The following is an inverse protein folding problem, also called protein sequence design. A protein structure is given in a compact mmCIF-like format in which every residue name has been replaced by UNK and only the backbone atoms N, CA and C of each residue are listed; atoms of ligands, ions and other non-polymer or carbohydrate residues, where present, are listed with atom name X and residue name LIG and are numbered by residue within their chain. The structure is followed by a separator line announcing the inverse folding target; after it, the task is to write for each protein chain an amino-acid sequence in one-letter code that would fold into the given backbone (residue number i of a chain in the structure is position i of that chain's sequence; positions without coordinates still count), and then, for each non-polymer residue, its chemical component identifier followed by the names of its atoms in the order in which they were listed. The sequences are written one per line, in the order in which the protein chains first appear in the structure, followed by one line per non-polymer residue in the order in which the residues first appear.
data_IF_966642298717
#
_entry.id   IF_966642298717
#
_cell.length_a   1.000
_cell.length_b   1.000
_cell.length_c   1.000
_cell.angle_alpha   90.00
_cell.angle_beta   90.00
_cell.angle_gamma   90.00
#
_symmetry.space_group_name_H-M   'P 1'
#
loop_
_entity.id
_entity.type
_entity.pdbx_description
1 polymer ?
#
# COMPACT_ATOMS: atom_id res chain seq x y z
N UNK A 1 46.37 0.81 -44.77
CA UNK A 1 46.11 2.22 -45.46
C UNK A 1 44.90 2.46 -45.28
N UNK A 2 44.51 3.18 -44.35
CA UNK A 2 42.88 3.38 -43.61
C UNK A 2 42.73 4.62 -45.16
N UNK A 3 41.46 4.74 -45.35
CA UNK A 3 40.94 5.27 -46.80
C UNK A 3 40.61 6.59 -45.98
N UNK A 4 41.58 7.54 -45.40
CA UNK A 4 40.72 9.12 -45.16
C UNK A 4 39.91 9.95 -45.41
N UNK A 5 39.38 9.65 -46.52
CA UNK A 5 38.50 10.03 -47.20
C UNK A 5 36.79 9.81 -46.85
N UNK A 6 36.60 8.64 -45.99
CA UNK A 6 34.95 7.89 -46.20
C UNK A 6 34.69 8.60 -44.75
N UNK A 7 33.75 8.75 -44.51
CA UNK A 7 32.62 9.22 -43.55
C UNK A 7 32.78 7.95 -42.58
N UNK A 8 33.09 7.84 -41.43
CA UNK A 8 33.01 7.09 -40.69
C UNK A 8 31.05 6.69 -40.03
N UNK A 9 30.72 7.46 -40.04
CA UNK A 9 29.27 7.30 -39.49
C UNK A 9 28.01 7.08 -40.53
N UNK A 10 28.89 6.62 -41.82
CA UNK A 10 27.54 6.75 -43.10
C UNK A 10 28.58 5.90 -44.35
N UNK A 11 29.78 5.80 -44.39
CA UNK A 11 30.36 5.23 -45.11
C UNK A 11 30.56 6.21 -46.89
N UNK A 12 29.88 7.32 -47.20
CA UNK A 12 30.23 8.17 -47.47
C UNK A 12 31.01 8.88 -47.91
N UNK A 13 31.66 9.70 -49.20
CA UNK A 13 33.27 10.22 -49.51
C UNK A 13 32.32 11.70 -48.19
N UNK A 14 34.38 11.76 -47.81
CA UNK A 14 33.98 13.12 -47.18
C UNK A 14 35.46 13.91 -47.88
N UNK A 15 35.78 15.31 -47.77
CA UNK A 15 36.45 16.16 -47.87
C UNK A 15 37.71 15.77 -46.51
N UNK A 16 38.80 15.88 -46.97
CA UNK A 16 40.25 15.37 -46.03
C UNK A 16 40.03 15.89 -44.95
N UNK A 17 39.90 17.05 -44.81
CA UNK A 17 39.92 17.98 -43.72
C UNK A 17 38.77 18.07 -42.76
N UNK A 18 37.47 17.38 -43.05
CA UNK A 18 36.66 17.37 -42.20
C UNK A 18 36.09 16.15 -41.51
N UNK A 19 35.22 15.66 -40.33
CA UNK A 19 35.42 14.80 -39.52
C UNK A 19 34.32 13.77 -40.21
N UNK A 20 33.28 14.46 -40.73
CA UNK A 20 32.01 13.96 -41.65
C UNK A 20 31.93 14.20 -42.77
N UNK A 21 30.97 13.37 -43.74
CA UNK A 21 30.70 14.35 -44.94
C UNK A 21 29.21 15.00 -44.77
N UNK A 22 29.19 15.43 -46.12
CA UNK A 22 28.44 17.33 -45.80
C UNK A 22 27.10 17.18 -45.06
N UNK A 23 26.34 15.39 -45.61
CA UNK A 23 25.16 15.50 -45.03
C UNK A 23 24.83 14.93 -43.64
N UNK A 24 26.02 14.56 -42.76
CA UNK A 24 26.50 14.14 -41.57
C UNK A 24 26.15 15.10 -40.76
N UNK A 25 27.25 16.44 -41.52
CA UNK A 25 27.78 17.62 -40.75
C UNK A 25 26.12 18.50 -40.64
N UNK A 26 25.34 18.07 -41.93
CA UNK A 26 24.36 19.24 -41.81
C UNK A 26 23.16 18.34 -40.96
N UNK A 27 23.10 17.06 -40.54
CA UNK A 27 22.24 16.42 -39.81
C UNK A 27 22.73 16.84 -38.03
N UNK A 28 23.74 16.85 -38.43
CA UNK A 28 24.43 17.00 -36.29
C UNK A 28 24.11 18.88 -36.15
N UNK A 29 24.03 19.90 -37.80
CA UNK A 29 23.40 20.76 -37.18
C UNK A 29 21.79 21.09 -36.94
N UNK A 30 20.84 20.08 -37.12
CA UNK A 30 19.63 20.56 -37.12
C UNK A 30 19.45 20.12 -35.33
N UNK A 31 18.85 21.73 -35.03
CA UNK A 31 18.95 21.91 -33.62
C UNK A 31 17.54 20.59 -33.36
N UNK A 32 17.70 20.11 -31.90
CA UNK A 32 16.77 19.31 -31.53
C UNK A 32 15.29 19.95 -31.11
N UNK A 33 14.41 18.90 -31.05
CA UNK A 33 13.18 19.60 -31.28
C UNK A 33 11.81 19.30 -29.91
N UNK A 34 11.42 19.57 -29.39
CA UNK A 34 10.80 19.60 -28.12
C UNK A 34 9.66 18.19 -28.13
N UNK A 35 9.83 17.42 -27.05
CA UNK A 35 9.15 16.11 -27.40
C UNK A 35 7.42 16.40 -27.76
N UNK A 36 6.76 17.53 -27.05
CA UNK A 36 5.64 17.59 -26.78
C UNK A 36 4.82 18.62 -28.06
N UNK A 37 5.18 19.37 -28.48
CA UNK A 37 4.83 20.53 -29.21
C UNK A 37 5.88 20.29 -30.60
N UNK A 38 6.73 19.57 -30.93
CA UNK A 38 7.93 19.76 -31.89
C UNK A 38 8.73 21.06 -32.38
N UNK A 39 8.33 22.40 -31.44
CA UNK A 39 8.96 23.33 -31.66
C UNK A 39 10.92 23.12 -31.62
N UNK A 40 11.33 23.69 -32.26
CA UNK A 40 13.05 23.78 -31.67
C UNK A 40 13.57 23.94 -30.59
N UNK A 41 14.59 23.58 -29.97
CA UNK A 41 14.92 23.74 -28.31
C UNK A 41 16.43 23.93 -28.40
N UNK A 42 17.04 24.15 -27.71
CA UNK A 42 18.39 24.26 -27.70
C UNK A 42 19.31 23.12 -27.51
N UNK A 43 20.49 23.00 -28.31
CA UNK A 43 20.81 22.04 -28.29
C UNK A 43 21.57 21.26 -26.63
N UNK A 44 21.04 19.70 -26.41
CA UNK A 44 21.17 19.52 -25.16
C UNK A 44 20.02 19.57 -24.46
N UNK A 45 18.70 19.89 -24.64
CA UNK A 45 17.24 20.19 -24.35
C UNK A 45 16.37 19.49 -24.58
N UNK A 46 15.35 18.41 -24.68
CA UNK A 46 14.04 17.79 -24.99
C UNK A 46 12.71 18.78 -24.88
N UNK A 47 12.21 19.17 -24.35
CA UNK A 47 11.58 20.41 -23.69
C UNK A 47 11.56 21.74 -24.34
N UNK A 48 10.75 22.48 -24.61
CA UNK A 48 10.76 23.87 -24.65
C UNK A 48 10.12 24.55 -22.99
N UNK A 49 10.40 25.92 -23.28
CA UNK A 49 10.55 26.67 -21.49
C UNK A 49 9.47 26.33 -21.42
N UNK A 50 8.37 26.27 -21.89
CA UNK A 50 6.92 26.25 -21.39
C UNK A 50 6.63 24.47 -20.64
N UNK A 51 7.04 23.88 -21.54
CA UNK A 51 6.47 21.89 -21.12
C UNK A 51 7.52 21.78 -20.46
N UNK A 52 9.07 22.41 -20.30
CA UNK A 52 9.72 22.14 -18.95
C UNK A 52 9.23 22.96 -17.35
N UNK A 53 8.42 23.98 -17.92
CA UNK A 53 8.10 24.74 -16.99
C UNK A 53 6.35 23.73 -16.18
N UNK A 54 5.71 23.30 -17.11
CA UNK A 54 4.22 22.51 -16.79
C UNK A 54 5.16 21.61 -16.04
N UNK A 55 5.75 20.49 -16.68
CA UNK A 55 6.53 19.33 -16.23
C UNK A 55 6.81 19.38 -14.65
N UNK A 56 7.63 20.75 -14.65
CA UNK A 56 8.21 20.99 -13.09
C UNK A 56 7.00 21.50 -12.51
N UNK A 57 5.48 21.86 -12.85
CA UNK A 57 4.68 23.01 -12.12
C UNK A 57 3.52 21.28 -11.61
N UNK A 58 3.93 20.37 -12.66
CA UNK A 58 3.63 18.62 -12.50
C UNK A 58 3.99 18.20 -11.45
N UNK A 59 5.70 17.96 -11.61
CA UNK A 59 6.19 17.42 -10.50
C UNK A 59 5.77 18.03 -9.15
N UNK A 60 5.81 19.34 -8.88
CA UNK A 60 5.81 20.11 -7.68
C UNK A 60 4.13 19.69 -7.34
N UNK A 61 3.22 19.41 -7.71
CA UNK A 61 1.62 19.25 -7.68
C UNK A 61 1.41 17.88 -6.97
N UNK A 62 2.10 16.87 -7.70
CA UNK A 62 2.53 15.53 -7.03
C UNK A 62 3.01 15.25 -6.00
N UNK A 63 3.89 16.53 -5.76
CA UNK A 63 4.79 15.76 -4.44
C UNK A 63 3.98 16.63 -3.44
N UNK A 64 2.88 17.78 -3.54
CA UNK A 64 2.44 18.34 -3.15
C UNK A 64 0.85 17.16 -1.99
N UNK A 65 0.52 16.46 -3.33
CA UNK A 65 -0.70 15.53 -2.77
C UNK A 65 0.56 14.35 -2.15
N UNK A 66 1.35 14.05 -2.34
CA UNK A 66 1.74 12.68 -1.88
C UNK A 66 2.32 13.17 -0.11
N UNK A 67 3.04 14.39 -0.24
CA UNK A 67 2.80 14.88 1.25
C UNK A 67 2.00 15.24 2.05
N UNK A 68 0.76 15.18 1.16
CA UNK A 68 -0.58 15.49 2.47
C UNK A 68 -1.32 14.06 2.66
N UNK A 69 -1.26 13.02 1.84
CA UNK A 69 -1.35 11.44 1.85
C UNK A 69 -0.65 11.49 2.82
N UNK A 70 0.79 11.52 3.03
CA UNK A 70 1.90 10.86 3.94
C UNK A 70 1.54 11.56 5.57
N UNK A 71 1.22 12.67 5.33
CA UNK A 71 0.81 13.56 6.59
C UNK A 71 -0.79 12.59 7.53
N UNK A 72 -1.69 12.23 6.19
CA UNK A 72 -2.52 12.16 6.78
C UNK A 72 -2.54 10.77 7.76
N UNK A 73 -1.26 10.42 6.71
CA UNK A 73 -1.60 8.63 7.10
C UNK A 73 -0.40 8.75 8.39
N UNK A 74 0.54 9.57 8.73
CA UNK A 74 1.01 9.81 10.14
C UNK A 74 -0.25 10.51 11.34
N UNK A 75 -0.70 11.47 10.89
CA UNK A 75 -1.98 11.86 11.51
C UNK A 75 -2.53 10.92 11.86
N UNK A 76 -3.06 9.76 10.95
CA UNK A 76 -4.26 8.80 11.28
C UNK A 76 -3.52 7.54 12.51
N UNK A 77 -1.74 7.46 12.10
CA UNK A 77 -1.05 6.68 12.80
C UNK A 77 -0.75 7.06 14.00
N UNK A 78 -0.65 8.34 14.38
CA UNK A 78 -0.61 9.02 15.36
C UNK A 78 -1.55 9.53 16.46
N UNK A 79 -3.15 9.44 15.88
CA UNK A 79 -4.34 9.70 16.70
C UNK A 79 -4.62 8.22 17.01
N UNK A 80 -3.95 7.19 16.40
CA UNK A 80 -3.96 5.50 17.10
C UNK A 80 -2.70 4.92 17.32
N UNK A 81 -2.05 5.70 17.97
CA UNK A 81 -0.54 4.96 18.39
C UNK A 81 -1.21 4.62 19.73
N UNK A 82 -1.13 3.41 20.18
CA UNK A 82 -1.57 2.52 21.16
C UNK A 82 -1.59 3.79 22.69
N UNK A 83 -2.60 3.87 22.62
CA UNK A 83 -3.30 4.89 23.80
C UNK A 83 -3.27 3.96 25.13
N UNK A 84 -3.40 2.28 24.97
CA UNK A 84 -3.36 1.49 26.04
C UNK A 84 -2.44 0.44 26.27
N UNK A 85 -1.44 0.55 26.87
CA UNK A 85 -0.49 -0.13 27.45
C UNK A 85 -1.00 -1.13 28.30
N UNK A 86 -0.55 -2.74 27.55
CA UNK A 86 -1.16 -3.92 28.44
C UNK A 86 0.00 -4.91 27.93
N UNK A 87 0.88 -5.29 28.82
CA UNK A 87 1.76 -6.60 29.08
C UNK A 87 3.02 -6.09 27.59
N UNK A 88 2.99 -4.47 27.65
CA UNK A 88 4.12 -4.20 26.71
C UNK A 88 3.50 -4.06 25.30
N UNK A 89 2.57 -4.61 24.97
CA UNK A 89 1.63 -4.06 23.98
C UNK A 89 0.64 -3.00 23.78
N UNK A 90 0.83 -1.91 23.01
CA UNK A 90 0.45 -1.02 22.66
C UNK A 90 -0.95 -1.10 21.75
N UNK A 91 -1.98 -1.00 22.55
CA UNK A 91 -4.01 -1.22 22.19
C UNK A 91 -3.96 0.22 21.32
N UNK A 92 -5.02 0.47 20.56
CA UNK A 92 -5.07 1.29 19.93
C UNK A 92 -6.18 1.74 20.60
N UNK A 93 -7.06 1.17 21.35
CA UNK A 93 -8.04 1.28 21.87
C UNK A 93 -8.28 0.15 22.94
N UNK A 94 -9.64 1.30 23.71
CA UNK A 94 -10.08 -0.06 25.54
C UNK A 94 -10.33 -0.78 25.34
N UNK A 95 -11.72 -0.69 23.85
CA UNK A 95 -12.09 -2.00 23.59
C UNK A 95 -10.92 -3.02 23.15
N UNK A 96 -10.41 -3.13 22.25
CA UNK A 96 -9.33 -4.15 21.41
C UNK A 96 -8.64 -4.61 23.40
N UNK A 97 -8.31 -3.84 23.86
CA UNK A 97 -7.09 -4.14 25.08
C UNK A 97 -8.41 -5.30 26.18
N UNK A 98 -9.64 -5.20 25.81
CA UNK A 98 -11.00 -6.07 26.83
C UNK A 98 -11.31 -7.13 26.18
N UNK A 99 -11.15 -7.15 25.01
CA UNK A 99 -11.37 -8.92 24.14
C UNK A 99 -9.72 -9.11 23.99
N UNK A 100 -8.76 -8.70 24.04
CA UNK A 100 -6.77 -9.49 24.48
C UNK A 100 -7.39 -10.00 26.00
N UNK A 101 -7.71 -9.11 26.38
CA UNK A 101 -7.95 -9.83 27.67
C UNK A 101 -8.79 -11.23 27.82
N UNK A 102 -9.66 -10.86 27.35
CA UNK A 102 -10.90 -12.38 27.62
C UNK A 102 -9.93 -13.29 26.57
N UNK A 103 -9.12 -13.11 25.46
CA UNK A 103 -8.90 -14.71 24.74
C UNK A 103 -8.07 -14.63 25.14
N UNK A 104 -6.88 -14.10 25.91
CA UNK A 104 -5.82 -14.27 26.99
C UNK A 104 -6.26 -15.26 28.22
N UNK A 105 -7.36 -15.14 28.73
CA UNK A 105 -7.93 -15.66 29.96
C UNK A 105 -8.74 -16.73 29.34
N UNK A 106 -9.17 -16.39 28.59
CA UNK A 106 -9.50 -18.23 27.78
C UNK A 106 -8.33 -19.11 26.91
N UNK A 107 -7.01 -18.63 27.76
CA UNK A 107 -5.99 -19.32 27.03
C UNK A 107 -5.80 -19.57 25.57
N UNK A 108 -5.98 -18.39 25.08
CA UNK A 108 -5.67 -18.49 23.56
C UNK A 108 -4.58 -17.48 23.53
N UNK A 109 -3.93 -17.29 22.65
CA UNK A 109 -2.57 -16.75 22.22
C UNK A 109 -2.42 -15.55 20.91
N UNK A 110 -3.70 -14.44 21.22
CA UNK A 110 -3.98 -13.90 20.26
C UNK A 110 -2.75 -13.14 19.82
N UNK A 111 -2.15 -13.09 18.28
CA UNK A 111 -1.22 -11.73 17.45
C UNK A 111 -1.94 -10.42 17.55
N UNK A 112 -1.23 -9.66 17.85
CA UNK A 112 -2.38 -8.06 17.79
C UNK A 112 -1.51 -7.50 16.54
N UNK A 113 -2.61 -7.02 15.91
CA UNK A 113 -1.94 -6.40 14.62
C UNK A 113 -1.11 -6.76 13.67
N UNK A 114 -0.92 -8.48 13.85
CA UNK A 114 -0.01 -9.54 12.77
C UNK A 114 -0.46 -8.97 11.42
N UNK A 115 0.92 -8.74 10.74
CA UNK A 115 0.74 -8.43 9.17
C UNK A 115 0.31 -10.55 8.50
N UNK A 116 -0.77 -9.96 7.78
CA UNK A 116 -1.24 -11.24 6.50
C UNK A 116 -1.16 -11.02 5.25
N UNK A 117 -0.36 -11.49 4.94
CA UNK A 117 -0.08 -11.43 3.12
C UNK A 117 -0.43 -12.60 2.59
N UNK A 118 -1.67 -12.83 1.44
CA UNK A 118 -1.90 -13.66 0.88
C UNK A 118 -2.58 -13.09 -0.59
N UNK A 119 -2.55 -13.50 -1.42
CA UNK A 119 -2.52 -13.36 -3.07
C UNK A 119 -1.94 -11.61 -3.54
N UNK A 120 -0.54 -11.39 -2.67
CA UNK A 120 -0.53 -9.76 -2.84
C UNK A 120 -1.37 -8.95 -2.40
N UNK A 121 -2.13 -9.47 -1.21
CA UNK A 121 -2.52 -8.95 -0.56
C UNK A 121 -2.60 -8.65 0.66
N UNK A 122 -2.86 -7.26 1.01
CA UNK A 122 -1.78 -7.12 2.86
C UNK A 122 -2.73 -7.11 4.00
N UNK A 123 -3.31 -7.62 4.82
CA UNK A 123 -4.01 -7.60 5.71
C UNK A 123 -3.92 -7.23 6.86
N UNK A 124 -4.62 -6.56 7.76
CA UNK A 124 -3.88 -6.11 9.24
C UNK A 124 -4.95 -6.35 10.06
N UNK A 125 -5.55 -7.19 10.38
CA UNK A 125 -6.43 -8.04 11.61
C UNK A 125 -6.55 -6.90 13.19
N UNK A 126 -7.18 -7.03 13.80
CA UNK A 126 -7.02 -6.19 14.93
C UNK A 126 -6.09 -7.68 16.09
N UNK A 127 -6.81 -8.94 15.74
CA UNK A 127 -6.46 -9.81 15.98
C UNK A 127 -6.08 -11.13 15.51
N UNK A 128 -4.93 -12.13 15.59
CA UNK A 128 -4.91 -13.16 14.93
C UNK A 128 -4.73 -14.18 15.83
N UNK A 129 -5.58 -15.48 15.46
CA UNK A 129 -5.14 -16.63 16.63
C UNK A 129 -4.89 -17.96 16.00
N UNK A 130 -4.00 -18.36 15.89
CA UNK A 130 -3.53 -19.80 15.26
C UNK A 130 -3.67 -21.06 16.82
N UNK A 131 -4.32 -22.15 16.09
CA UNK A 131 -4.55 -23.18 16.62
C UNK A 131 -4.65 -24.78 16.00
N UNK A 132 -2.68 -24.99 16.15
CA UNK A 132 -2.57 -25.93 15.16
C UNK A 132 -2.71 -25.84 14.00
N UNK A 133 -3.59 -26.17 12.92
CA UNK A 133 -3.55 -25.89 11.39
C UNK A 133 -4.51 -24.40 11.16
N UNK A 134 -5.54 -24.34 12.34
CA UNK A 134 -5.97 -23.17 11.98
C UNK A 134 -6.01 -21.93 12.39
N UNK A 135 -6.48 -20.73 11.27
CA UNK A 135 -5.98 -19.19 11.70
C UNK A 135 -7.50 -18.99 11.94
N UNK A 136 -7.49 -18.14 12.95
CA UNK A 136 -8.63 -17.42 13.51
C UNK A 136 -7.95 -16.01 13.40
N UNK A 137 -9.07 -15.15 12.02
CA UNK A 137 -9.02 -13.48 12.13
C UNK A 137 -9.92 -12.92 13.45
N UNK A 138 -10.05 -12.13 13.77
CA UNK A 138 -10.91 -11.39 14.41
C UNK A 138 -10.38 -10.06 14.56
N UNK A 139 -11.62 -8.76 14.30
CA UNK A 139 -11.70 -7.42 13.62
C UNK A 139 -13.05 -7.00 14.41
N UNK A 140 -12.45 -5.82 15.26
CA UNK A 140 -12.87 -5.03 16.22
C UNK A 140 -13.39 -3.57 15.64
N UNK A 141 -14.81 -3.76 15.13
CA UNK A 141 -15.68 -2.51 14.75
C UNK A 141 -16.04 -1.34 15.85
N UNK A 142 -15.56 -0.21 15.99
CA UNK A 142 -15.91 0.84 16.72
C UNK A 142 -17.09 1.40 16.29
N UNK A 143 -17.92 2.24 17.29
CA UNK A 143 -18.57 2.92 17.16
C UNK A 143 -18.73 3.71 15.88
N UNK A 144 -19.85 3.46 14.39
CA UNK A 144 -20.11 3.75 13.25
C UNK A 144 -20.27 5.10 12.91
N UNK A 145 -19.38 6.28 12.96
CA UNK A 145 -19.98 7.04 12.07
C UNK A 145 -19.61 7.00 10.60
N UNK A 146 -20.50 7.12 9.77
CA UNK A 146 -20.99 6.98 9.23
C UNK A 146 -19.89 7.52 7.67
N UNK A 147 -18.75 7.82 7.96
CA UNK A 147 -17.38 7.65 7.34
C UNK A 147 -16.86 6.44 7.20
N UNK A 148 -17.54 5.88 8.22
CA UNK A 148 -16.61 4.48 8.19
C UNK A 148 -17.23 3.20 7.67
N UNK A 149 -18.34 3.40 7.82
CA UNK A 149 -19.69 2.25 6.58
C UNK A 149 -18.74 1.70 5.43
N UNK A 150 -18.46 2.25 4.71
CA UNK A 150 -17.90 1.73 3.66
C UNK A 150 -16.10 0.73 3.84
N UNK A 151 -15.57 1.31 4.91
CA UNK A 151 -14.61 0.32 5.02
C UNK A 151 -14.72 -0.66 6.16
N UNK A 152 -15.68 -0.30 6.90
CA UNK A 152 -16.34 -1.44 7.40
C UNK A 152 -16.98 -2.93 6.44
N UNK A 153 -17.69 -2.67 5.36
CA UNK A 153 -17.91 -3.55 4.80
C UNK A 153 -16.79 -4.45 3.47
N UNK A 154 -15.86 -3.14 3.31
CA UNK A 154 -14.67 -3.27 2.15
C UNK A 154 -13.46 -4.54 3.00
N UNK A 155 -13.47 -4.16 4.60
CA UNK A 155 -13.01 -5.37 5.64
C UNK A 155 -13.73 -6.72 5.41
N UNK A 156 -15.05 -6.52 5.89
CA UNK A 156 -15.66 -7.81 5.90
C UNK A 156 -15.43 -8.39 4.87
N UNK A 157 -15.94 -7.71 3.40
CA UNK A 157 -15.96 -8.28 2.27
C UNK A 157 -14.44 -9.26 2.03
N UNK A 158 -13.10 -8.37 2.69
CA UNK A 158 -12.23 -9.13 2.37
C UNK A 158 -11.89 -9.97 2.98
N UNK A 159 -12.26 -10.01 4.42
CA UNK A 159 -11.75 -11.15 5.34
C UNK A 159 -12.83 -12.79 4.83
N UNK A 160 -13.59 -12.36 4.42
CA UNK A 160 -14.65 -13.44 4.02
C UNK A 160 -14.00 -13.88 2.90
N UNK A 161 -14.04 -13.49 1.75
CA UNK A 161 -13.57 -13.64 0.51
C UNK A 161 -12.32 -14.33 1.03
N UNK A 162 -11.45 -14.24 1.64
CA UNK A 162 -10.21 -15.15 2.53
C UNK A 162 -9.94 -16.02 2.86
N UNK A 163 -10.94 -16.10 3.54
CA UNK A 163 -11.61 -17.39 4.50
C UNK A 163 -12.55 -18.39 3.54
N UNK A 164 -13.07 -17.57 2.60
CA UNK A 164 -13.47 -18.78 0.93
C UNK A 164 -12.42 -19.25 0.45
N UNK A 165 -11.51 -19.07 0.30
CA UNK A 165 -10.29 -19.45 -0.29
C UNK A 165 -9.34 -20.54 0.20
N UNK A 166 -9.74 -20.05 1.92
CA UNK A 166 -8.72 -20.73 2.87
C UNK A 166 -9.64 -21.84 3.64
N UNK A 167 -9.39 -22.90 3.57
CA UNK A 167 -10.28 -23.90 4.35
C UNK A 167 -10.03 -24.27 5.07
N UNK A 168 -8.84 -23.67 6.32
CA UNK A 168 -8.43 -23.55 7.41
C UNK A 168 -8.73 -22.32 8.13
N UNK A 169 -9.19 -20.80 7.39
CA UNK A 169 -9.31 -19.43 7.85
C UNK A 169 -10.84 -19.26 8.53
N UNK A 170 -10.86 -18.88 9.64
CA UNK A 170 -12.22 -18.32 9.59
C UNK A 170 -12.10 -16.67 10.51
N UNK A 171 -13.42 -16.01 10.42
CA UNK A 171 -13.05 -14.85 10.51
C UNK A 171 -14.71 -14.33 11.59
N UNK A 172 -13.81 -13.66 12.71
CA UNK A 172 -15.06 -13.05 13.69
C UNK A 172 -15.14 -11.41 13.37
N UNK A 173 -16.05 -10.81 13.17
CA UNK A 173 -16.61 -9.59 13.51
C UNK A 173 -16.94 -9.22 14.88
N UNK A 174 -16.23 -8.16 15.46
CA UNK A 174 -17.04 -7.74 16.96
C UNK A 174 -17.51 -5.96 16.76
N UNK A 175 -18.36 -5.29 17.11
CA UNK A 175 -18.54 -4.12 17.59
C UNK A 175 -18.73 -3.91 18.84
N UNK A 176 -18.79 -2.65 19.53
CA UNK A 176 -19.60 -1.82 20.99
C UNK A 176 -20.02 -2.48 21.32
N UNK A 177 -21.49 -2.95 20.53
CA UNK A 177 -22.91 -4.12 21.21
C UNK A 177 -22.05 -5.33 22.10
N UNK A 178 -21.13 -5.97 21.35
CA UNK A 178 -20.98 -7.25 21.77
C UNK A 178 -19.86 -7.19 22.97
N UNK A 179 -18.93 -5.96 23.19
CA UNK A 179 -18.12 -5.59 24.59
C UNK A 179 -18.92 -5.46 25.38
N UNK A 180 -20.77 -5.40 25.69
CA UNK A 180 -21.33 -5.67 27.26
C UNK A 180 -21.72 -6.98 27.11
N UNK A 181 -21.40 -8.22 26.85
CA UNK A 181 -21.87 -9.02 27.23
C UNK A 181 -20.49 -10.07 26.23
N UNK A 182 -19.08 -10.00 26.41
CA UNK A 182 -18.11 -10.94 25.39
C UNK A 182 -18.24 -12.27 25.43
N UNK A 183 -18.57 -12.61 26.79
CA UNK A 183 -18.47 -14.46 26.50
C UNK A 183 -19.59 -14.82 26.10
N UNK A 184 -21.14 -14.44 26.33
CA UNK A 184 -21.97 -14.69 25.31
C UNK A 184 -22.09 -14.29 23.88
N UNK A 185 -21.78 -13.12 23.28
CA UNK A 185 -21.37 -12.74 22.24
C UNK A 185 -20.05 -13.17 21.30
N UNK A 186 -18.85 -12.63 21.91
CA UNK A 186 -17.54 -13.42 21.48
C UNK A 186 -17.78 -14.49 21.52
N UNK A 187 -17.87 -15.37 22.60
CA UNK A 187 -17.79 -16.60 23.03
C UNK A 187 -18.21 -17.73 21.80
N UNK A 188 -19.67 -17.28 21.55
CA UNK A 188 -20.74 -17.78 20.93
C UNK A 188 -20.12 -17.28 19.18
N UNK A 189 -19.43 -15.89 18.87
CA UNK A 189 -18.99 -16.31 17.92
C UNK A 189 -18.01 -17.28 17.83
N UNK A 190 -16.99 -17.03 18.22
CA UNK A 190 -15.78 -18.24 18.44
C UNK A 190 -16.10 -19.41 18.53
N UNK A 191 -17.12 -19.93 19.00
CA UNK A 191 -17.60 -21.32 18.99
C UNK A 191 -18.18 -22.29 17.73
N UNK A 192 -18.62 -21.34 17.08
CA UNK A 192 -18.72 -21.43 15.43
C UNK A 192 -17.80 -21.56 14.15
N UNK A 193 -16.54 -21.39 14.80
CA UNK A 193 -14.98 -21.45 14.56
C UNK A 193 -14.46 -22.94 14.75
N UNK A 194 -13.57 -23.45 13.90
CA UNK A 194 -12.60 -24.93 15.08
C UNK A 194 -12.26 -24.76 15.92
N UNK A 195 -12.29 -23.46 17.33
CA UNK A 195 -11.95 -23.29 18.81
C UNK A 195 -12.71 -23.84 19.16
N UNK A 196 -14.05 -25.00 19.25
CA UNK A 196 -15.12 -25.20 20.04
C UNK A 196 -14.23 -25.43 21.37
N UNK A 197 -14.81 -24.38 22.49
CA UNK A 197 -14.54 -24.56 23.82
C UNK A 197 -15.70 -24.42 24.97
N UNK A 198 -16.03 -25.65 25.48
CA UNK A 198 -17.37 -26.06 26.24
C UNK A 198 -17.82 -24.47 26.97
N UNK A 199 -16.82 -23.68 27.87
CA UNK A 199 -16.62 -23.26 28.51
C UNK A 199 -17.45 -21.71 28.36
N UNK A 200 -17.87 -20.78 26.74
CA UNK A 200 -18.32 -20.38 26.07
C UNK A 200 -19.41 -20.80 25.84
N UNK A 201 -20.31 -21.49 26.33
CA UNK A 201 -21.67 -21.58 26.29
C UNK A 201 -22.19 -20.96 27.54
#
# INVERSE_FOLDING_TARGET
MVNKNICPKCGNQKKPWFNYCWECSQKEKQKPKCEVCGAEVQEGHNLCKIHWLERQQEEKKIKQIKFVENKKEEEFREKYKGKYYFNQIPFKSKSEVIIYLFLVQNKLHPLYEEEMNFDGHCYHPDFVINDGNETIIIEHFGRNEEKYANVMKEKISGYEKLCSEQDNFSFVCTTEEDLSNLKDKLGKKLNKTSLKRPLWN
#
